data_IF_028172112005
#
_entry.id   IF_028172112005
#
_cell.length_a   1.000
_cell.length_b   1.000
_cell.length_c   1.000
_cell.angle_alpha   90.00
_cell.angle_beta   90.00
_cell.angle_gamma   90.00
#
_symmetry.space_group_name_H-M   'P 1'
#
loop_
_entity.id
_entity.type
_entity.pdbx_description
1 polymer ?
#
# COMPACT_ATOMS: atom_id res chain seq x y z
N UNK A 1 -10.69 12.60 37.51
CA UNK A 1 -11.80 11.43 37.90
C UNK A 1 -12.71 11.65 36.66
N UNK A 2 -13.27 11.20 35.65
CA UNK A 2 -14.65 11.23 35.36
C UNK A 2 -15.72 10.67 35.98
N UNK A 3 -16.91 11.51 36.43
CA UNK A 3 -17.97 10.90 37.59
C UNK A 3 -18.66 11.65 37.39
N UNK A 4 -19.95 11.07 38.08
CA UNK A 4 -21.84 12.69 38.12
C UNK A 4 -21.49 13.00 38.85
N UNK A 5 -21.15 12.33 39.92
CA UNK A 5 -21.08 13.25 41.26
C UNK A 5 -20.15 14.05 41.35
N UNK A 6 -20.00 15.62 41.98
CA UNK A 6 -18.81 16.06 42.56
C UNK A 6 -19.06 16.08 43.78
N UNK A 7 -19.44 15.48 44.65
CA UNK A 7 -19.40 15.33 45.81
C UNK A 7 -18.75 14.20 46.47
N UNK A 8 -18.64 12.94 45.48
CA UNK A 8 -18.39 11.74 45.36
C UNK A 8 -16.55 11.67 45.70
N UNK A 9 -16.66 10.06 46.74
CA UNK A 9 -15.42 10.31 47.40
C UNK A 9 -14.40 10.66 46.14
N UNK A 10 -14.83 10.09 44.93
CA UNK A 10 -13.91 9.91 43.83
C UNK A 10 -13.18 11.28 43.26
N UNK A 11 -14.79 12.48 42.98
CA UNK A 11 -14.39 14.05 42.92
C UNK A 11 -13.33 14.45 43.87
N UNK A 12 -14.00 14.16 45.14
CA UNK A 12 -13.34 14.84 46.08
C UNK A 12 -12.12 15.02 46.28
N UNK A 13 -10.91 13.72 45.90
CA UNK A 13 -9.93 13.30 46.28
C UNK A 13 -9.19 13.24 45.00
N UNK A 14 -9.56 13.95 43.95
CA UNK A 14 -8.85 13.78 42.20
C UNK A 14 -8.34 15.18 42.42
N UNK A 15 -7.22 14.95 41.79
CA UNK A 15 -6.51 16.65 41.52
C UNK A 15 -7.40 17.05 39.98
N UNK A 16 -8.16 16.62 39.79
CA UNK A 16 -8.86 17.22 38.35
C UNK A 16 -9.84 16.05 38.41
N UNK A 17 -11.32 16.93 38.55
CA UNK A 17 -12.78 16.34 38.09
C UNK A 17 -13.17 17.04 36.96
N UNK A 18 -13.74 15.95 36.19
CA UNK A 18 -14.87 15.99 34.87
C UNK A 18 -15.87 15.41 35.14
N UNK A 19 -17.00 16.39 34.89
CA UNK A 19 -18.54 15.96 35.17
C UNK A 19 -18.79 15.37 34.16
N UNK A 20 -19.95 14.05 34.35
CA UNK A 20 -20.50 13.16 33.39
C UNK A 20 -21.95 12.84 33.77
N UNK A 21 -22.44 13.99 34.77
CA UNK A 21 -23.63 13.27 35.32
C UNK A 21 -24.56 13.53 33.47
N UNK A 22 -25.86 12.64 34.60
CA UNK A 22 -26.63 12.12 33.55
C UNK A 22 -27.98 12.53 34.17
N UNK A 23 -29.23 12.92 33.30
CA UNK A 23 -30.40 13.12 33.93
C UNK A 23 -31.00 11.76 34.02
N UNK A 24 -31.18 10.83 33.16
CA UNK A 24 -31.95 9.13 33.58
C UNK A 24 -30.83 8.24 32.88
N UNK A 25 -30.94 6.70 33.18
CA UNK A 25 -30.24 6.06 32.38
C UNK A 25 -31.45 5.69 31.20
N UNK A 26 -30.80 5.35 30.00
CA UNK A 26 -32.12 4.48 29.16
C UNK A 26 -32.45 3.64 29.53
N UNK A 27 -32.32 2.71 30.11
CA UNK A 27 -32.81 1.42 31.06
C UNK A 27 -34.26 1.75 31.16
N UNK A 28 -35.12 0.99 30.70
CA UNK A 28 -36.58 1.17 31.49
C UNK A 28 -36.75 1.68 33.19
N UNK A 29 -36.20 0.70 33.77
CA UNK A 29 -36.06 1.23 34.99
C UNK A 29 -35.54 2.02 35.18
N UNK A 30 -34.24 2.52 34.74
CA UNK A 30 -33.67 3.78 35.67
C UNK A 30 -32.55 2.94 36.41
N UNK A 31 -32.08 2.13 35.94
CA UNK A 31 -31.27 1.21 37.30
C UNK A 31 -29.82 0.77 36.61
N UNK A 32 -29.89 0.02 35.15
CA UNK A 32 -28.64 -0.40 35.00
C UNK A 32 -27.99 0.87 33.98
N UNK A 33 -26.82 0.87 34.30
CA UNK A 33 -25.65 1.98 33.70
C UNK A 33 -25.69 1.54 32.06
N UNK A 34 -26.14 2.93 31.28
CA UNK A 34 -26.37 2.98 29.84
C UNK A 34 -26.10 4.36 29.28
N UNK A 35 -26.95 5.20 29.42
CA UNK A 35 -26.66 6.86 29.29
C UNK A 35 -24.84 7.13 29.77
N UNK A 36 -25.18 6.71 31.57
CA UNK A 36 -24.02 6.96 32.26
C UNK A 36 -22.35 6.89 31.69
N UNK A 37 -22.89 5.55 31.70
CA UNK A 37 -21.12 4.42 30.86
C UNK A 37 -20.68 5.03 29.22
N UNK A 38 -22.01 5.33 28.93
CA UNK A 38 -22.00 5.79 27.16
C UNK A 38 -21.10 7.42 27.54
N UNK A 39 -21.78 8.58 28.27
CA UNK A 39 -21.05 9.59 28.52
C UNK A 39 -20.09 9.23 28.90
N UNK A 40 -19.48 8.47 29.67
CA UNK A 40 -18.10 8.71 30.56
C UNK A 40 -16.81 7.66 29.44
N UNK A 41 -17.63 7.05 27.94
CA UNK A 41 -17.29 6.40 27.53
C UNK A 41 -16.34 7.56 26.34
N UNK A 42 -17.48 8.61 25.96
CA UNK A 42 -17.35 9.99 25.35
C UNK A 42 -16.78 10.85 25.62
N UNK A 43 -16.92 11.13 26.88
CA UNK A 43 -15.35 11.89 27.64
C UNK A 43 -14.04 11.52 27.26
N UNK A 44 -13.77 10.22 27.70
CA UNK A 44 -12.75 9.19 27.56
C UNK A 44 -12.20 9.75 26.46
N UNK A 45 -12.92 9.64 25.48
CA UNK A 45 -12.24 9.56 23.78
C UNK A 45 -12.58 10.89 23.77
N UNK A 46 -12.99 12.33 24.20
CA UNK A 46 -12.66 13.17 24.12
C UNK A 46 -11.00 13.85 24.72
N UNK A 47 -10.94 13.31 25.61
CA UNK A 47 -9.44 13.32 26.75
C UNK A 47 -8.54 12.94 25.67
N UNK A 48 -8.94 12.04 25.38
CA UNK A 48 -7.70 11.14 24.20
C UNK A 48 -7.54 11.80 22.61
N UNK A 49 -8.30 12.23 22.58
CA UNK A 49 -8.36 13.41 20.95
C UNK A 49 -7.65 14.28 21.34
N UNK A 50 -7.72 15.10 22.31
CA UNK A 50 -7.14 16.51 23.45
C UNK A 50 -6.06 16.09 23.74
N UNK A 51 -5.64 14.67 23.98
CA UNK A 51 -3.80 14.47 24.05
C UNK A 51 -3.73 14.54 22.44
N UNK A 52 -4.04 13.75 21.86
CA UNK A 52 -3.31 12.95 20.85
C UNK A 52 -2.79 14.72 19.81
N UNK A 53 -4.02 15.47 20.26
CA UNK A 53 -3.85 17.23 19.63
C UNK A 53 -2.32 18.04 20.41
N UNK A 54 -2.26 17.83 21.37
CA UNK A 54 -1.66 18.17 22.21
C UNK A 54 0.24 17.66 22.04
N UNK A 55 0.45 16.54 22.16
CA UNK A 55 1.35 15.70 21.73
C UNK A 55 2.34 16.04 20.21
N UNK A 56 1.17 16.22 19.44
CA UNK A 56 1.64 16.15 17.91
C UNK A 56 1.13 14.98 17.12
N UNK A 57 0.47 13.93 17.94
CA UNK A 57 0.59 12.66 17.48
C UNK A 57 -0.18 12.32 16.30
N UNK A 58 0.87 11.54 14.95
CA UNK A 58 0.87 11.25 13.67
C UNK A 58 0.07 10.22 13.28
N UNK A 59 0.03 10.25 12.04
CA UNK A 59 0.07 8.79 11.55
C UNK A 59 1.04 8.00 11.61
N UNK A 60 2.07 8.53 11.55
CA UNK A 60 3.48 7.47 11.74
C UNK A 60 3.51 7.08 12.96
N UNK A 61 3.32 7.76 14.04
CA UNK A 61 3.16 7.33 15.08
C UNK A 61 2.31 6.09 14.99
N UNK A 62 1.35 6.44 15.57
CA UNK A 62 0.11 5.28 15.10
C UNK A 62 0.30 4.12 14.71
N UNK A 63 1.40 4.29 13.19
CA UNK A 63 1.33 2.94 12.93
C UNK A 63 2.51 2.16 13.10
N UNK A 64 3.28 3.15 13.85
CA UNK A 64 4.59 2.56 15.16
C UNK A 64 3.90 1.24 16.46
N UNK A 65 2.80 1.40 16.60
CA UNK A 65 2.26 0.67 17.40
C UNK A 65 1.11 -0.37 16.64
N UNK A 66 0.76 -0.03 15.46
CA UNK A 66 0.01 -0.72 14.88
C UNK A 66 0.60 -1.44 13.28
N UNK A 67 1.84 -1.52 13.24
CA UNK A 67 3.04 -2.19 12.01
C UNK A 67 1.76 -2.88 11.35
N UNK A 68 0.94 -4.21 11.60
CA UNK A 68 0.35 -5.36 10.98
C UNK A 68 -0.90 -4.59 10.11
N UNK A 69 -1.18 -3.14 10.69
CA UNK A 69 -2.71 -2.59 10.05
C UNK A 69 -2.31 -2.51 8.60
N UNK A 70 -3.53 -2.24 8.03
CA UNK A 70 -3.40 -1.77 6.52
C UNK A 70 -3.04 0.32 6.89
N UNK A 71 -3.27 1.09 7.91
CA UNK A 71 -2.67 2.17 7.97
C UNK A 71 -1.24 1.95 8.06
N UNK A 72 -0.55 0.75 9.19
CA UNK A 72 0.92 0.84 9.25
C UNK A 72 1.71 0.25 7.71
N UNK A 73 0.95 -0.46 7.51
CA UNK A 73 1.57 -1.31 5.81
C UNK A 73 1.74 0.01 4.84
N UNK A 74 0.78 0.70 4.98
CA UNK A 74 1.06 2.27 3.93
C UNK A 74 2.01 2.86 4.44
N UNK A 75 2.02 3.12 5.43
CA UNK A 75 3.23 4.13 5.92
C UNK A 75 4.79 3.20 5.85
N UNK A 76 5.13 2.23 6.28
CA UNK A 76 5.96 1.64 6.17
C UNK A 76 6.42 0.25 5.47
N UNK A 77 5.69 0.04 4.38
CA UNK A 77 6.07 -1.44 3.72
C UNK A 77 6.84 -0.54 2.19
N UNK A 78 8.02 -1.25 2.12
CA UNK A 78 8.22 -0.71 0.91
C UNK A 78 8.23 -1.52 -0.25
N UNK A 79 8.39 -1.11 -1.46
CA UNK A 79 8.11 -2.06 -2.96
C UNK A 79 9.21 -2.96 -2.66
N UNK A 80 10.56 -3.00 -2.40
CA UNK A 80 11.58 -4.09 -2.30
C UNK A 80 10.39 -5.15 -1.52
N UNK A 81 10.57 -4.79 -0.55
CA UNK A 81 9.83 -5.85 0.67
C UNK A 81 8.88 -6.97 0.29
N UNK A 82 8.05 -6.37 -0.54
CA UNK A 82 6.88 -6.78 -1.74
C UNK A 82 7.32 -7.41 -2.86
N UNK A 83 8.12 -7.05 -3.68
CA UNK A 83 8.76 -7.51 -4.92
C UNK A 83 10.36 -8.37 -4.61
N UNK A 84 10.31 -8.56 -3.51
CA UNK A 84 11.72 -9.38 -3.56
C UNK A 84 11.67 -11.34 -3.74
N UNK A 85 10.05 -11.29 -3.65
CA UNK A 85 10.05 -12.86 -3.53
C UNK A 85 9.20 -12.93 -4.93
N UNK A 86 9.14 -12.47 -6.10
CA UNK A 86 8.70 -11.94 -7.50
C UNK A 86 9.72 -12.46 -7.85
N UNK A 87 9.37 -13.65 -9.35
CA UNK A 87 10.56 -13.82 -9.96
C UNK A 87 10.97 -12.01 -11.02
N UNK A 88 12.17 -12.24 -11.64
CA UNK A 88 12.71 -10.92 -12.17
C UNK A 88 12.81 -11.27 -13.45
N UNK A 89 11.49 -10.78 -14.51
CA UNK A 89 11.43 -11.49 -15.74
C UNK A 89 12.20 -10.21 -16.87
N UNK A 90 13.22 -10.68 -18.00
CA UNK A 90 13.88 -9.96 -18.42
C UNK A 90 14.34 -10.76 -19.76
N UNK A 91 14.69 -9.80 -20.83
CA UNK A 91 15.28 -10.56 -21.83
C UNK A 91 15.91 -9.34 -22.55
N UNK A 92 17.02 -9.69 -23.52
CA UNK A 92 17.80 -8.84 -24.42
C UNK A 92 16.93 -8.18 -25.51
N UNK A 93 17.33 -7.26 -25.78
CA UNK A 93 16.81 -6.16 -27.24
C UNK A 93 16.52 -7.13 -28.25
N UNK A 94 17.39 -7.67 -28.64
CA UNK A 94 17.61 -8.58 -29.99
C UNK A 94 16.81 -9.98 -29.57
N UNK A 95 16.22 -10.35 -27.96
CA UNK A 95 15.34 -11.48 -27.60
C UNK A 95 13.97 -11.71 -29.18
N UNK A 96 13.89 -12.84 -29.41
CA UNK A 96 12.53 -13.18 -30.59
C UNK A 96 11.55 -13.12 -29.70
N UNK A 97 10.02 -12.91 -30.36
CA UNK A 97 9.13 -12.77 -29.46
C UNK A 97 8.51 -14.38 -28.91
N UNK A 98 9.27 -15.59 -29.48
CA UNK A 98 9.31 -16.41 -28.67
C UNK A 98 9.82 -16.65 -27.42
N UNK A 99 10.92 -16.02 -27.59
CA UNK A 99 11.57 -15.85 -26.12
C UNK A 99 11.23 -15.01 -25.47
N UNK A 100 10.21 -14.23 -25.83
CA UNK A 100 9.46 -12.77 -24.64
C UNK A 100 8.35 -13.80 -24.00
N UNK A 101 7.73 -14.53 -25.00
CA UNK A 101 6.37 -15.17 -24.68
C UNK A 101 6.83 -16.19 -23.97
N UNK A 102 7.74 -16.82 -23.99
CA UNK A 102 8.41 -18.03 -22.58
C UNK A 102 8.61 -17.33 -21.57
N UNK A 103 9.33 -16.21 -21.49
CA UNK A 103 9.71 -15.53 -20.16
C UNK A 103 8.59 -14.86 -19.55
N UNK A 104 7.52 -13.78 -19.93
CA UNK A 104 5.80 -13.50 -19.40
C UNK A 104 5.78 -15.14 -19.47
N UNK A 105 5.50 -16.33 -19.93
CA UNK A 105 4.36 -16.74 -19.15
C UNK A 105 5.10 -17.34 -17.78
N UNK A 106 6.53 -18.34 -17.72
CA UNK A 106 6.94 -18.75 -17.38
C UNK A 106 7.25 -18.03 -15.62
N UNK A 107 7.13 -16.96 -16.07
CA UNK A 107 7.26 -15.68 -14.74
C UNK A 107 5.82 -14.77 -13.91
N UNK A 108 4.48 -15.25 -15.17
CA UNK A 108 3.42 -15.36 -14.66
C UNK A 108 3.25 -13.53 -14.01
N UNK A 109 3.96 -12.44 -14.64
CA UNK A 109 3.52 -11.55 -14.28
C UNK A 109 3.25 -10.32 -15.08
N UNK A 110 3.02 -10.93 -16.43
CA UNK A 110 1.86 -10.61 -17.37
C UNK A 110 3.35 -9.26 -18.37
N UNK A 111 4.28 -9.19 -17.65
CA UNK A 111 5.03 -8.39 -18.51
C UNK A 111 7.02 -8.94 -18.43
N UNK A 112 7.77 -8.18 -19.25
CA UNK A 112 8.80 -8.56 -18.87
C UNK A 112 9.77 -7.25 -19.25
N UNK A 113 10.93 -7.22 -18.45
CA UNK A 113 11.92 -5.89 -18.82
C UNK A 113 12.74 -6.26 -20.15
N UNK A 114 13.00 -5.31 -20.74
CA UNK A 114 13.83 -5.15 -22.12
C UNK A 114 15.37 -4.79 -21.04
N UNK A 115 16.06 -5.15 -21.46
CA UNK A 115 17.74 -4.81 -20.88
C UNK A 115 18.87 -4.73 -21.87
N UNK A 116 19.76 -3.83 -21.99
CA UNK A 116 20.89 -3.82 -23.28
C UNK A 116 22.06 -5.23 -22.22
N UNK A 117 22.96 -5.06 -23.03
CA UNK A 117 23.87 -5.87 -22.81
C UNK A 117 24.75 -5.71 -21.48
N UNK A 118 24.66 -4.31 -21.23
CA UNK A 118 25.39 -4.07 -19.72
C UNK A 118 24.63 -4.06 -18.37
N UNK A 119 22.79 -4.36 -18.59
CA UNK A 119 21.84 -4.83 -18.05
C UNK A 119 21.31 -3.10 -17.42
N UNK A 120 21.61 -2.15 -18.54
CA UNK A 120 20.40 -1.06 -18.39
C UNK A 120 19.12 -1.69 -18.93
N UNK A 121 17.79 -1.05 -18.02
CA UNK A 121 16.70 -0.74 -18.71
C UNK A 121 16.27 -0.10 -19.93
N UNK A 122 16.01 -0.41 -20.71
CA UNK A 122 15.69 0.02 -21.88
C UNK A 122 14.31 0.13 -22.80
N UNK A 123 13.35 -0.78 -22.05
CA UNK A 123 11.70 -1.11 -22.23
C UNK A 123 11.23 -2.41 -21.24
N UNK A 124 9.89 -1.99 -21.45
CA UNK A 124 9.47 -3.36 -21.22
C UNK A 124 8.39 -3.79 -21.82
N UNK A 125 7.91 -5.51 -22.47
CA UNK A 125 7.02 -5.84 -23.06
C UNK A 125 5.99 -6.19 -22.12
N UNK A 126 4.58 -6.19 -22.49
CA UNK A 126 3.65 -6.69 -21.63
C UNK A 126 2.87 -7.82 -22.79
N UNK A 127 1.56 -8.59 -22.09
CA UNK A 127 0.71 -9.39 -23.20
C UNK A 127 -0.06 -7.93 -23.83
N UNK A 128 -0.47 -6.75 -24.07
CA UNK A 128 -0.91 -5.84 -24.52
C UNK A 128 -0.07 -5.43 -25.94
N UNK A 129 1.42 -5.74 -25.17
CA UNK A 129 2.49 -5.18 -26.38
C UNK A 129 2.36 -5.89 -27.48
N UNK A 130 2.35 -7.63 -27.19
CA UNK A 130 2.48 -8.74 -28.04
C UNK A 130 1.20 -8.84 -28.91
N UNK A 131 0.28 -8.29 -28.18
CA UNK A 131 -1.30 -8.83 -29.01
C UNK A 131 -1.30 -7.38 -30.01
N UNK A 132 -0.98 -6.17 -29.59
CA UNK A 132 -1.13 -5.05 -30.66
C UNK A 132 0.26 -5.34 -31.95
N UNK A 133 1.38 -5.90 -31.53
CA UNK A 133 2.06 -6.41 -32.42
C UNK A 133 1.63 -7.72 -33.50
N UNK A 134 1.18 -8.49 -32.99
CA UNK A 134 0.56 -9.83 -33.90
C UNK A 134 -0.76 -9.35 -34.41
N UNK A 135 -1.65 -7.98 -34.10
CA UNK A 135 -2.13 -7.44 -35.47
C UNK A 135 -1.37 -6.58 -36.49
N UNK A 136 -0.33 -6.22 -36.36
CA UNK A 136 -0.12 -5.59 -37.65
C UNK A 136 1.53 -6.37 -38.05
N UNK A 137 2.14 -7.16 -37.68
CA UNK A 137 3.29 -7.49 -38.21
C UNK A 137 2.92 -9.03 -39.10
N UNK A 138 3.26 -8.86 -40.43
CA UNK A 138 3.17 -10.29 -41.30
C UNK A 138 4.07 -11.23 -40.96
N UNK A 139 5.05 -11.19 -39.92
CA UNK A 139 6.19 -11.94 -40.24
C UNK A 139 6.38 -11.99 -38.51
N UNK A 140 5.45 -12.24 -37.61
CA UNK A 140 5.63 -11.76 -36.34
C UNK A 140 6.94 -12.85 -35.29
N UNK A 141 7.50 -13.72 -35.91
CA UNK A 141 8.01 -14.63 -35.01
C UNK A 141 10.02 -14.17 -35.60
N UNK A 142 10.04 -13.09 -36.29
CA UNK A 142 11.02 -12.17 -36.41
C UNK A 142 11.22 -11.73 -35.93
N UNK A 143 10.27 -10.46 -35.18
CA UNK A 143 10.12 -9.43 -34.44
C UNK A 143 10.98 -9.44 -33.20
N UNK A 144 11.75 -8.77 -33.12
CA UNK A 144 13.02 -8.19 -31.78
C UNK A 144 11.81 -8.02 -30.87
N UNK A 145 12.36 -7.99 -29.07
CA UNK A 145 11.72 -7.23 -27.98
C UNK A 145 12.36 -5.94 -28.37
N UNK A 146 12.86 -5.76 -29.06
CA UNK A 146 13.23 -3.52 -29.12
C UNK A 146 12.11 -3.31 -29.59
N UNK A 147 12.06 -4.30 -31.03
CA UNK A 147 10.36 -3.54 -31.72
C UNK A 147 9.24 -3.82 -31.27
N UNK A 148 9.02 -4.48 -30.46
CA UNK A 148 7.43 -4.25 -29.91
C UNK A 148 7.68 -3.94 -28.29
N UNK A 149 8.98 -3.57 -27.91
CA UNK A 149 8.90 -2.70 -26.45
C UNK A 149 8.20 -1.46 -26.42
N UNK A 150 7.47 -1.22 -25.10
CA UNK A 150 7.68 0.30 -24.89
C UNK A 150 8.50 0.63 -23.85
N UNK A 151 9.01 2.18 -24.88
CA UNK A 151 10.16 2.72 -24.38
C UNK A 151 10.05 3.63 -22.77
N UNK A 152 11.00 3.64 -21.94
CA UNK A 152 11.02 4.50 -21.22
C UNK A 152 9.92 3.99 -20.12
N UNK A 153 10.00 2.89 -19.88
CA UNK A 153 8.45 2.41 -18.94
C UNK A 153 8.45 2.71 -17.67
N UNK A 154 7.30 2.93 -16.82
CA UNK A 154 7.35 3.25 -15.96
C UNK A 154 7.87 2.50 -14.63
N UNK A 155 8.82 3.10 -13.44
CA UNK A 155 9.65 2.30 -12.63
C UNK A 155 9.57 3.32 -11.45
N UNK A 156 9.75 2.25 -10.37
CA UNK A 156 9.88 2.79 -8.98
C UNK A 156 11.17 2.14 -8.07
N UNK A 157 12.05 3.05 -7.55
CA UNK A 157 12.81 2.62 -6.62
C UNK A 157 12.33 1.09 -5.82
N UNK A 158 13.30 0.33 -5.41
CA UNK A 158 12.94 -0.83 -4.13
C UNK A 158 12.13 -0.02 -3.09
N UNK A 159 13.27 1.00 -2.55
CA UNK A 159 12.97 1.95 -1.07
C UNK A 159 11.97 2.61 -1.42
N UNK A 160 11.13 2.89 -2.50
CA UNK A 160 10.45 3.59 -2.34
C UNK A 160 8.91 2.76 -1.09
N UNK A 161 7.73 3.63 -0.70
CA UNK A 161 6.95 3.13 -0.14
C UNK A 161 5.74 2.64 -1.13
N UNK A 162 5.25 0.99 -1.03
CA UNK A 162 4.41 0.46 -1.60
C UNK A 162 2.79 1.26 -2.23
N UNK A 163 2.78 1.58 -1.30
CA UNK A 163 1.34 2.87 -1.47
C UNK A 163 2.08 3.92 -2.70
N UNK A 164 3.07 3.82 -2.68
CA UNK A 164 3.12 5.10 -3.63
C UNK A 164 3.25 4.52 -5.18
N UNK A 165 3.72 3.01 -4.96
CA UNK A 165 3.29 2.29 -6.36
C UNK A 165 2.38 1.71 -6.54
N UNK A 166 1.18 2.17 -5.81
CA UNK A 166 -0.39 1.80 -5.77
C UNK A 166 -0.92 2.97 -6.50
N UNK A 167 -0.09 4.26 -6.02
CA UNK A 167 -0.77 5.65 -6.34
C UNK A 167 -0.40 5.54 -8.11
N UNK A 168 0.78 5.42 -8.33
CA UNK A 168 1.42 5.51 -9.38
C UNK A 168 0.81 4.62 -10.85
N UNK A 169 0.16 3.51 -10.50
CA UNK A 169 -0.01 2.23 -10.58
C UNK A 169 -1.87 2.88 -11.65
N UNK A 170 -2.38 3.22 -10.42
CA UNK A 170 -4.02 4.14 -10.83
C UNK A 170 -3.73 5.24 -11.32
N UNK A 171 -2.89 6.06 -11.40
CA UNK A 171 -2.43 7.57 -12.12
C UNK A 171 -2.21 7.43 -13.47
N UNK A 172 -1.70 6.03 -14.05
CA UNK A 172 -1.45 5.54 -15.33
C UNK A 172 -2.09 3.98 -16.04
N UNK A 173 -3.09 3.46 -15.52
CA UNK A 173 -3.94 2.79 -15.82
C UNK A 173 -3.04 1.22 -15.39
N UNK A 174 -2.19 1.08 -15.60
CA UNK A 174 -1.27 -0.12 -15.53
C UNK A 174 -1.24 -1.07 -13.75
N UNK A 175 -0.77 -2.09 -14.59
CA UNK A 175 -0.61 -3.32 -13.35
C UNK A 175 0.78 -3.42 -13.05
N UNK A 176 1.73 -3.47 -14.17
CA UNK A 176 2.93 -4.14 -13.38
C UNK A 176 3.99 -2.52 -13.41
N UNK A 177 4.70 -2.58 -12.78
CA UNK A 177 5.66 -1.59 -12.62
C UNK A 177 7.34 -2.38 -12.35
N UNK A 178 8.30 -1.82 -13.53
CA UNK A 178 9.17 -2.05 -13.15
C UNK A 178 10.01 -1.50 -12.00
N UNK A 179 11.15 -2.58 -11.39
CA UNK A 179 11.36 -2.20 -9.81
C UNK A 179 13.36 -2.20 -10.36
N UNK A 180 13.71 -0.82 -9.61
CA UNK A 180 14.82 -0.24 -9.72
C UNK A 180 15.60 -0.54 -8.70
N UNK A 181 17.00 -0.47 -8.67
CA UNK A 181 17.51 -0.05 -7.40
C UNK A 181 18.73 0.29 -7.79
N UNK A 182 18.94 1.82 -7.01
CA UNK A 182 20.05 3.19 -7.79
C UNK A 182 20.06 2.81 -9.56
N UNK A 183 18.98 2.65 -9.82
CA UNK A 183 18.14 3.10 -11.56
C UNK A 183 18.63 1.59 -12.06
N UNK A 184 19.13 0.75 -11.29
CA UNK A 184 19.64 -0.47 -12.24
C UNK A 184 18.26 -1.29 -11.84
N UNK A 185 17.87 -2.48 -12.91
CA UNK A 185 16.85 -3.55 -13.06
C UNK A 185 16.82 -4.33 -11.78
N UNK A 186 15.89 -4.40 -10.35
CA UNK A 186 15.83 -5.37 -9.40
C UNK A 186 14.70 -6.30 -9.70
N UNK A 187 13.62 -5.73 -10.70
CA UNK A 187 12.73 -6.84 -10.56
C UNK A 187 11.47 -6.15 -10.89
N UNK A 188 9.88 -6.60 -10.71
CA UNK A 188 8.79 -6.19 -10.93
C UNK A 188 7.82 -6.11 -10.09
N UNK A 189 7.03 -5.41 -9.79
CA UNK A 189 5.95 -5.07 -9.01
C UNK A 189 4.91 -5.56 -9.65
N UNK A 190 4.16 -6.31 -9.15
CA UNK A 190 2.48 -6.59 -10.09
C UNK A 190 1.21 -6.13 -8.75
N UNK A 191 0.19 -5.46 -9.49
CA UNK A 191 -0.84 -5.17 -8.54
C UNK A 191 -1.20 -6.06 -8.15
N UNK A 192 -1.31 -7.24 -8.18
CA UNK A 192 -2.07 -8.41 -6.69
C UNK A 192 -1.26 -8.37 -5.81
N UNK A 193 -0.03 -8.22 -6.15
CA UNK A 193 1.12 -7.90 -4.82
C UNK A 193 0.31 -7.42 -3.71
N UNK A 194 0.75 -6.01 -4.24
CA UNK A 194 -0.22 -5.26 -3.21
C UNK A 194 -1.36 -5.53 -2.65
N UNK A 195 -2.39 -5.93 -3.72
CA UNK A 195 -3.47 -6.65 -3.23
C UNK A 195 -3.47 -7.69 -1.42
N UNK A 196 -2.96 -8.41 -2.04
CA UNK A 196 -2.78 -9.39 -1.12
C UNK A 196 -1.58 -9.43 0.24
N UNK A 197 -0.91 -8.26 -0.10
CA UNK A 197 -0.43 -7.24 1.40
C UNK A 197 -1.52 -5.97 1.93
N UNK A 198 -2.60 -6.58 1.39
CA UNK A 198 -3.92 -5.26 2.08
C UNK A 198 -3.82 -3.93 1.99
N UNK A 199 -3.07 -3.71 0.93
CA UNK A 199 -3.16 -2.15 0.44
C UNK A 199 -3.87 -1.66 -0.13
N UNK A 200 -5.07 -2.74 -0.55
CA UNK A 200 -6.38 -2.23 -1.06
C UNK A 200 -7.61 -3.01 -0.68
#
# INVERSE_FOLDING_TARGET
TICGNSLSYLATHADVFVISTVDKEACPNNLAPTTSTTAQLVMGDALAVCLLSLKGFTSHDFAKFHPGGALGKRLYLRVGDVSKSNPQPKVRANSLLREVIYEISSKRLGATAVLDDFGKLLGIVTDGDIRRMLETQDRPAEVTAAEMMTHNPKNIEEEELAATALEQMREHDITQLVVTKGGTYAGMLHLHDLVREGLI
#
